data_IF_560819895202
#
_entry.id   IF_560819895202
#
_cell.length_a   1.000
_cell.length_b   1.000
_cell.length_c   1.000
_cell.angle_alpha   90.00
_cell.angle_beta   90.00
_cell.angle_gamma   90.00
#
_symmetry.space_group_name_H-M   'P 1'
#
loop_
_entity.id
_entity.type
_entity.pdbx_description
1 polymer ?
#
# COMPACT_ATOMS: atom_id res chain seq x y z
N UNK A 1 -25.66 -23.21 -7.51
CA UNK A 1 -24.98 -23.50 -7.29
C UNK A 1 -24.22 -23.14 -6.13
N UNK A 2 -23.20 -23.93 -5.10
CA UNK A 2 -22.55 -23.45 -3.70
C UNK A 2 -20.71 -23.62 -4.00
N UNK A 3 -19.95 -23.52 -3.54
CA UNK A 3 -18.41 -24.07 -3.33
C UNK A 3 -18.56 -24.85 -1.98
N UNK A 4 -17.61 -26.22 -2.75
CA UNK A 4 -17.07 -26.93 -1.80
C UNK A 4 -16.19 -26.70 -0.80
N UNK A 5 -16.70 -25.98 0.56
CA UNK A 5 -15.83 -25.72 1.27
C UNK A 5 -14.39 -26.80 1.38
N UNK A 6 -14.78 -28.17 1.72
CA UNK A 6 -14.00 -28.97 1.50
C UNK A 6 -12.84 -29.12 0.74
N UNK A 7 -13.48 -28.73 0.15
CA UNK A 7 -12.35 -28.93 -1.35
C UNK A 7 -11.59 -27.35 -1.53
N UNK A 8 -11.67 -26.31 -0.53
CA UNK A 8 -11.23 -25.44 -0.77
C UNK A 8 -9.40 -25.67 0.27
N UNK A 9 -8.60 -25.72 -0.81
CA UNK A 9 -7.35 -26.04 -0.46
C UNK A 9 -6.31 -25.01 -0.58
N UNK A 10 -6.77 -23.74 -1.04
CA UNK A 10 -5.64 -22.54 -1.00
C UNK A 10 -5.69 -21.82 0.07
N UNK A 11 -4.80 -20.95 -0.22
CA UNK A 11 -4.82 -20.08 1.68
C UNK A 11 -5.24 -18.92 1.11
N UNK A 12 -5.83 -18.40 0.32
CA UNK A 12 -6.88 -17.64 -0.30
C UNK A 12 -8.27 -17.97 0.62
N UNK A 13 -8.63 -18.71 0.69
CA UNK A 13 -9.57 -19.72 1.31
C UNK A 13 -9.90 -19.91 2.94
N UNK A 14 -8.88 -20.00 3.28
CA UNK A 14 -8.04 -20.46 5.29
C UNK A 14 -7.86 -19.24 5.46
N UNK A 15 -8.24 -18.97 6.77
CA UNK A 15 -7.71 -17.52 7.62
C UNK A 15 -7.47 -18.32 8.76
N UNK A 16 -6.22 -18.14 8.81
CA UNK A 16 -5.50 -18.62 10.16
C UNK A 16 -6.16 -18.07 11.64
N UNK A 17 -6.51 -18.66 12.34
CA UNK A 17 -7.47 -18.50 13.64
C UNK A 17 -8.81 -18.29 13.69
N UNK A 18 -8.87 -18.24 12.44
CA UNK A 18 -10.63 -18.23 12.10
C UNK A 18 -11.27 -19.63 12.20
N UNK A 19 -12.56 -19.96 12.65
CA UNK A 19 -13.16 -21.25 12.79
C UNK A 19 -13.64 -21.47 11.67
N UNK A 20 -13.12 -23.29 11.49
CA UNK A 20 -13.76 -23.22 9.84
C UNK A 20 -15.26 -23.23 9.65
N UNK A 21 -16.28 -24.02 10.57
CA UNK A 21 -17.60 -23.50 10.63
C UNK A 21 -18.15 -22.67 9.91
N UNK A 22 -17.33 -21.09 10.82
CA UNK A 22 -17.87 -20.06 10.40
C UNK A 22 -17.46 -19.47 9.03
N UNK A 23 -16.40 -20.10 8.78
CA UNK A 23 -15.56 -19.86 7.15
C UNK A 23 -16.84 -20.43 6.25
N UNK A 24 -16.85 -22.03 6.78
CA UNK A 24 -17.93 -22.78 5.32
C UNK A 24 -19.31 -21.84 5.91
N UNK A 25 -19.79 -21.25 6.31
CA UNK A 25 -21.28 -20.31 6.34
C UNK A 25 -21.33 -19.69 5.49
N UNK A 26 -20.04 -18.60 4.94
CA UNK A 26 -19.89 -17.85 4.09
C UNK A 26 -19.76 -18.08 2.58
N UNK A 27 -19.66 -19.35 2.41
CA UNK A 27 -19.45 -20.52 1.04
C UNK A 27 -21.13 -20.45 0.68
N UNK A 28 -21.75 -21.14 1.72
CA UNK A 28 -22.85 -21.99 1.47
C UNK A 28 -24.04 -20.72 1.34
N UNK A 29 -24.25 -19.07 1.79
CA UNK A 29 -24.73 -18.62 1.47
C UNK A 29 -24.68 -17.72 0.42
N UNK A 30 -23.93 -17.67 -0.56
CA UNK A 30 -23.60 -17.27 -1.97
C UNK A 30 -24.30 -17.46 -2.92
N UNK A 31 -25.20 -17.33 -3.30
CA UNK A 31 -25.83 -18.15 -4.98
C UNK A 31 -24.75 -17.60 -5.54
N UNK A 32 -23.90 -18.51 -7.24
CA UNK A 32 -23.54 -18.23 -8.30
C UNK A 32 -24.37 -18.59 -9.01
N UNK A 33 -24.44 -18.01 -10.09
CA UNK A 33 -25.97 -17.80 -10.99
C UNK A 33 -25.62 -18.47 -12.43
N UNK A 34 -24.31 -18.52 -12.75
CA UNK A 34 -23.53 -19.13 -14.12
C UNK A 34 -21.85 -19.33 -14.39
N UNK A 35 -21.96 -20.54 -14.35
CA UNK A 35 -20.92 -21.51 -13.92
C UNK A 35 -20.62 -22.10 -15.38
N UNK A 36 -19.17 -21.85 -16.02
CA UNK A 36 -18.23 -22.45 -16.94
C UNK A 36 -18.21 -23.67 -16.68
N UNK A 37 -18.30 -24.84 -17.84
CA UNK A 37 -17.64 -25.91 -17.62
C UNK A 37 -16.55 -26.44 -17.95
N UNK A 38 -15.28 -26.22 -17.18
CA UNK A 38 -13.80 -26.81 -17.60
C UNK A 38 -13.47 -28.42 -17.75
N UNK A 39 -13.05 -28.36 -18.69
CA UNK A 39 -12.19 -29.38 -18.91
C UNK A 39 -10.73 -29.52 -18.11
N UNK A 40 -10.64 -30.27 -16.83
CA UNK A 40 -9.48 -30.72 -16.49
C UNK A 40 -8.99 -31.82 -16.06
N UNK A 41 -9.54 -32.96 -17.05
CA UNK A 41 -8.91 -33.96 -16.62
C UNK A 41 -7.91 -34.43 -17.32
N UNK A 42 -7.48 -35.60 -16.65
CA UNK A 42 -5.74 -36.29 -17.00
C UNK A 42 -5.41 -36.10 -18.58
N UNK A 43 -6.38 -36.81 -19.14
CA UNK A 43 -5.91 -36.67 -20.74
C UNK A 43 -6.44 -35.36 -21.55
N UNK A 44 -6.88 -34.02 -21.36
CA UNK A 44 -7.00 -32.83 -21.55
C UNK A 44 -5.34 -32.39 -20.99
N UNK A 45 -5.38 -32.63 -19.37
CA UNK A 45 -4.23 -31.82 -19.05
C UNK A 45 -2.98 -32.50 -19.57
N UNK A 46 -3.13 -33.53 -19.91
CA UNK A 46 -1.65 -34.86 -20.85
C UNK A 46 -1.37 -33.93 -22.07
N UNK A 47 -2.53 -33.72 -22.56
CA UNK A 47 -2.48 -33.74 -24.30
C UNK A 47 -1.92 -31.93 -24.13
N UNK A 48 -2.30 -30.89 -23.50
CA UNK A 48 -2.03 -29.45 -23.24
C UNK A 48 -0.51 -29.33 -22.84
N UNK A 49 0.07 -30.53 -22.00
CA UNK A 49 1.05 -30.41 -21.63
C UNK A 49 2.15 -30.88 -22.62
N UNK A 50 1.72 -32.00 -23.56
CA UNK A 50 2.49 -32.39 -24.42
C UNK A 50 2.53 -31.25 -25.65
N UNK A 51 1.44 -30.37 -25.84
CA UNK A 51 1.50 -29.42 -26.79
C UNK A 51 2.37 -28.74 -26.21
N UNK A 52 2.54 -27.69 -25.14
CA UNK A 52 3.58 -27.08 -24.37
C UNK A 52 4.78 -27.34 -24.78
N UNK A 53 5.10 -28.55 -24.13
CA UNK A 53 6.45 -28.70 -24.22
C UNK A 53 6.53 -28.68 -25.50
N UNK A 54 6.48 -29.02 -26.64
CA UNK A 54 6.98 -28.57 -27.97
C UNK A 54 7.57 -27.14 -28.16
N UNK A 55 6.34 -26.36 -28.20
CA UNK A 55 6.40 -24.60 -27.78
C UNK A 55 7.69 -24.10 -27.04
N UNK A 56 7.87 -24.92 -25.82
CA UNK A 56 8.39 -24.31 -24.59
C UNK A 56 10.12 -24.77 -25.13
N UNK A 57 10.47 -25.93 -25.84
CA UNK A 57 11.65 -26.62 -26.22
C UNK A 57 12.14 -25.63 -27.12
N UNK A 58 11.21 -24.70 -27.92
CA UNK A 58 11.59 -24.06 -29.24
C UNK A 58 11.81 -22.58 -28.39
N UNK A 59 11.18 -21.77 -27.28
CA UNK A 59 11.51 -20.61 -26.87
C UNK A 59 12.28 -20.79 -26.07
N UNK A 60 13.03 -21.65 -25.41
CA UNK A 60 13.80 -21.68 -24.42
C UNK A 60 15.43 -21.93 -25.26
N UNK A 61 15.18 -22.57 -26.44
CA UNK A 61 16.31 -22.69 -27.48
C UNK A 61 16.48 -21.23 -28.00
N UNK A 62 15.92 -20.31 -28.44
CA UNK A 62 15.64 -19.11 -28.55
C UNK A 62 16.37 -18.22 -28.05
N UNK A 63 15.55 -18.34 -26.40
CA UNK A 63 16.31 -17.50 -25.22
C UNK A 63 17.83 -17.53 -25.20
N UNK A 64 18.01 -18.92 -25.33
CA UNK A 64 19.95 -19.58 -25.10
C UNK A 64 20.36 -18.84 -26.30
N UNK A 65 19.90 -18.34 -27.44
CA UNK A 65 20.48 -17.91 -28.40
C UNK A 65 20.68 -16.75 -28.25
N UNK A 66 19.63 -15.97 -27.60
CA UNK A 66 19.23 -14.08 -27.73
C UNK A 66 20.69 -13.77 -26.26
N UNK A 67 20.66 -14.79 -25.30
CA UNK A 67 21.71 -14.50 -24.25
C UNK A 67 22.41 -14.61 -24.86
N UNK A 68 23.14 -15.39 -25.95
CA UNK A 68 24.61 -15.54 -26.32
C UNK A 68 24.91 -14.25 -26.61
N UNK A 69 26.27 -13.98 -26.14
CA UNK A 69 27.01 -12.24 -26.31
C UNK A 69 27.50 -12.31 -28.08
N UNK A 70 26.61 -12.24 -29.15
CA UNK A 70 26.63 -12.24 -30.32
C UNK A 70 26.51 -10.70 -30.58
N UNK A 71 27.57 -9.99 -31.60
CA UNK A 71 27.70 -8.07 -31.81
C UNK A 71 26.26 -7.96 -32.74
N UNK A 72 25.76 -8.76 -32.76
CA UNK A 72 24.47 -8.26 -33.75
C UNK A 72 23.07 -8.28 -33.19
N UNK A 73 22.24 -6.92 -33.27
CA UNK A 73 21.27 -7.38 -32.66
C UNK A 73 19.88 -7.89 -32.93
N UNK A 74 18.68 -7.97 -32.69
CA UNK A 74 17.63 -9.30 -33.00
C UNK A 74 17.05 -8.84 -33.98
N UNK A 75 16.96 -9.28 -34.84
CA UNK A 75 15.86 -8.91 -36.35
C UNK A 75 14.33 -8.49 -35.46
N UNK A 76 13.43 -7.83 -36.45
CA UNK A 76 12.14 -7.25 -36.04
C UNK A 76 11.47 -8.37 -35.62
N UNK A 77 11.52 -9.42 -36.27
CA UNK A 77 10.85 -10.85 -35.95
C UNK A 77 11.27 -11.55 -34.23
N UNK A 78 12.43 -11.42 -34.20
CA UNK A 78 13.05 -11.53 -32.95
C UNK A 78 12.96 -10.89 -32.12
N UNK A 79 12.40 -9.32 -32.31
CA UNK A 79 12.50 -8.25 -31.03
C UNK A 79 10.90 -8.42 -30.67
N UNK A 80 9.96 -9.06 -31.79
CA UNK A 80 8.78 -9.73 -31.12
C UNK A 80 8.61 -10.45 -30.48
N UNK A 81 9.20 -11.68 -30.79
CA UNK A 81 9.38 -12.82 -30.04
C UNK A 81 9.72 -12.25 -28.64
N UNK A 82 10.82 -11.68 -28.58
CA UNK A 82 11.31 -11.41 -27.02
C UNK A 82 10.45 -10.59 -26.40
N UNK A 83 9.85 -9.43 -26.73
CA UNK A 83 8.52 -8.58 -26.34
C UNK A 83 7.36 -9.48 -25.69
N UNK A 84 6.71 -10.73 -26.54
CA UNK A 84 5.98 -11.72 -26.04
C UNK A 84 6.45 -12.23 -25.11
N UNK A 85 7.94 -13.47 -25.10
CA UNK A 85 7.85 -13.84 -24.18
C UNK A 85 8.70 -13.04 -22.89
N UNK A 86 9.14 -12.02 -22.86
CA UNK A 86 9.76 -11.13 -22.03
C UNK A 86 8.86 -9.56 -21.81
N UNK A 87 7.64 -9.45 -21.80
CA UNK A 87 7.33 -8.26 -22.14
C UNK A 87 7.98 -6.62 -21.28
N UNK A 88 8.53 -6.02 -21.79
CA UNK A 88 9.19 -4.62 -21.72
C UNK A 88 8.32 -3.62 -20.98
N UNK A 89 7.17 -3.93 -21.15
CA UNK A 89 5.57 -2.25 -21.04
C UNK A 89 5.88 -2.50 -19.44
N UNK A 90 6.02 -3.72 -18.95
CA UNK A 90 5.66 -3.33 -17.33
C UNK A 90 6.76 -2.89 -16.82
N UNK A 91 7.23 -1.68 -16.75
CA UNK A 91 8.26 -0.47 -15.89
C UNK A 91 8.57 -1.47 -14.21
N UNK A 92 7.35 -1.63 -13.66
CA UNK A 92 7.37 -2.18 -12.05
C UNK A 92 8.34 -3.81 -12.35
N UNK A 93 8.25 -4.73 -13.31
CA UNK A 93 8.71 -5.69 -13.57
C UNK A 93 10.19 -5.62 -12.95
N UNK A 94 10.62 -6.66 -12.41
CA UNK A 94 12.34 -7.05 -11.87
C UNK A 94 12.98 -7.21 -13.23
N UNK A 95 14.05 -6.51 -13.16
CA UNK A 95 14.95 -6.99 -14.28
C UNK A 95 15.67 -8.50 -14.55
N UNK A 96 15.31 -8.93 -13.51
CA UNK A 96 15.37 -10.79 -13.65
C UNK A 96 15.10 -11.24 -14.91
N UNK A 97 15.31 -12.25 -15.76
CA UNK A 97 14.87 -13.37 -16.75
C UNK A 97 13.61 -13.43 -16.39
N UNK A 98 12.06 -13.89 -16.88
CA UNK A 98 11.26 -14.72 -16.10
C UNK A 98 11.36 -16.24 -16.52
N UNK A 99 12.10 -16.73 -17.22
CA UNK A 99 12.41 -17.94 -17.13
C UNK A 99 13.74 -18.10 -16.90
N UNK A 100 14.38 -18.47 -15.50
CA UNK A 100 16.07 -18.73 -15.62
C UNK A 100 16.33 -19.57 -16.88
N UNK A 101 17.90 -19.66 -17.21
CA UNK A 101 18.11 -20.19 -18.35
C UNK A 101 18.55 -21.58 -17.62
N UNK A 102 18.65 -22.23 -16.43
CA UNK A 102 18.43 -22.96 -15.63
C UNK A 102 17.36 -24.10 -16.10
N UNK A 103 15.99 -23.91 -16.10
CA UNK A 103 14.62 -24.50 -16.54
C UNK A 103 14.79 -25.33 -17.54
N UNK A 104 14.30 -26.36 -17.65
CA UNK A 104 14.47 -27.54 -18.56
C UNK A 104 12.54 -26.98 -19.40
N UNK A 105 12.34 -27.15 -20.10
CA UNK A 105 10.91 -27.16 -21.10
C UNK A 105 9.75 -27.96 -19.95
N UNK A 106 10.18 -29.59 -20.03
CA UNK A 106 9.50 -30.16 -19.20
C UNK A 106 8.86 -29.84 -17.56
N UNK A 107 10.09 -28.51 -17.14
CA UNK A 107 9.64 -28.52 -15.55
C UNK A 107 9.30 -26.97 -15.61
N UNK A 108 8.64 -26.29 -17.12
CA UNK A 108 8.11 -25.21 -17.10
C UNK A 108 6.68 -25.35 -17.47
N UNK A 109 6.45 -26.45 -18.22
CA UNK A 109 5.05 -27.43 -18.47
C UNK A 109 4.10 -27.64 -17.33
N UNK A 110 5.30 -28.55 -16.48
CA UNK A 110 4.84 -28.97 -14.89
C UNK A 110 4.11 -27.69 -13.89
N UNK A 111 5.37 -26.80 -13.68
CA UNK A 111 5.15 -26.02 -13.09
C UNK A 111 4.15 -25.07 -13.51
N UNK A 112 3.60 -24.66 -14.70
CA UNK A 112 2.73 -23.99 -15.36
C UNK A 112 1.28 -24.81 -16.01
N UNK A 113 1.58 -26.06 -15.36
CA UNK A 113 0.10 -26.67 -15.54
C UNK A 113 -1.55 -26.17 -14.66
N UNK A 114 -2.20 -26.07 -15.01
CA UNK A 114 -3.71 -25.87 -14.53
C UNK A 114 -3.98 -26.61 -12.80
N UNK A 115 -3.80 -26.24 -11.45
CA UNK A 115 -4.26 -26.39 -10.43
C UNK A 115 -5.46 -26.39 -10.23
N UNK A 116 -6.69 -27.34 -9.98
CA UNK A 116 -8.01 -26.89 -9.09
C UNK A 116 -7.75 -26.51 -8.12
N UNK A 117 -7.72 -25.63 -7.58
CA UNK A 117 -8.10 -25.19 -6.09
C UNK A 117 -9.22 -25.15 -5.23
N UNK A 118 -10.34 -25.00 -5.74
CA UNK A 118 -11.71 -25.47 -5.41
C UNK A 118 -12.69 -26.27 -6.51
N UNK A 119 -13.64 -26.56 -6.07
CA UNK A 119 -14.93 -27.39 -6.83
C UNK A 119 -16.17 -27.59 -6.12
N UNK A 120 -17.31 -26.93 -7.06
CA UNK A 120 -18.97 -27.18 -6.60
C UNK A 120 -19.13 -28.94 -5.92
N UNK A 121 -20.18 -28.00 -4.80
CA UNK A 121 -20.38 -29.17 -3.95
C UNK A 121 -21.46 -30.22 -5.27
N UNK A 122 -22.24 -29.80 -5.60
CA UNK A 122 -23.62 -30.50 -6.44
C UNK A 122 -22.85 -31.18 -7.27
N UNK A 123 -21.97 -31.02 -8.20
CA UNK A 123 -21.30 -31.11 -9.50
C UNK A 123 -19.84 -31.88 -9.51
N UNK A 124 -19.09 -31.69 -8.50
CA UNK A 124 -17.28 -31.54 -8.43
C UNK A 124 -16.74 -30.88 -9.00
N UNK A 125 -17.21 -30.24 -10.26
CA UNK A 125 -16.96 -29.67 -11.33
C UNK A 125 -16.00 -28.70 -10.50
N UNK A 126 -14.90 -28.11 -11.32
CA UNK A 126 -14.04 -26.92 -10.48
C UNK A 126 -14.70 -25.46 -10.91
N UNK A 127 -14.28 -25.12 -9.75
CA UNK A 127 -15.11 -23.55 -9.11
C UNK A 127 -13.50 -22.84 -9.75
N UNK A 128 -12.87 -22.91 -8.68
CA UNK A 128 -11.17 -21.96 -8.92
C UNK A 128 -10.08 -22.92 -9.60
N UNK A 129 -9.65 -22.27 -10.75
CA UNK A 129 -8.03 -22.95 -11.41
C UNK A 129 -7.21 -22.14 -11.24
N UNK A 130 -6.78 -22.10 -10.82
CA UNK A 130 -4.53 -21.33 -10.38
C UNK A 130 -4.07 -22.13 -11.66
N UNK A 131 -3.62 -20.96 -12.33
CA UNK A 131 -2.31 -21.59 -13.51
C UNK A 131 -1.50 -20.25 -13.08
N UNK A 132 0.14 -21.08 -12.80
CA UNK A 132 1.35 -19.93 -13.10
C UNK A 132 1.45 -19.81 -14.92
N UNK A 133 1.78 -18.34 -15.18
CA UNK A 133 2.59 -18.40 -16.28
C UNK A 133 3.39 -17.24 -15.94
N UNK A 134 4.84 -17.72 -16.52
CA UNK A 134 6.03 -17.01 -16.04
C UNK A 134 6.24 -16.92 -15.11
N UNK A 135 6.49 -15.35 -14.68
CA UNK A 135 6.62 -15.29 -12.79
C UNK A 135 4.85 -14.76 -11.95
N UNK A 136 4.00 -14.64 -12.97
CA UNK A 136 2.74 -14.45 -12.45
C UNK A 136 1.53 -15.64 -12.21
N UNK A 137 0.75 -15.33 -11.56
CA UNK A 137 -0.28 -16.29 -10.90
C UNK A 137 -1.63 -15.84 -12.03
N UNK A 138 -2.31 -16.56 -12.44
CA UNK A 138 -3.78 -16.69 -13.00
C UNK A 138 -4.46 -17.09 -12.22
N UNK A 139 -5.77 -16.40 -11.91
CA UNK A 139 -6.38 -16.80 -11.00
C UNK A 139 -8.15 -17.03 -12.18
N UNK A 140 -8.90 -18.48 -12.37
CA UNK A 140 -9.60 -18.31 -13.06
C UNK A 140 -11.18 -19.09 -12.34
N UNK A 141 -11.98 -17.95 -12.15
CA UNK A 141 -13.50 -18.04 -11.46
C UNK A 141 -14.04 -18.85 -12.24
N UNK A 142 -15.01 -19.95 -12.58
CA UNK A 142 -15.85 -20.20 -13.43
C UNK A 142 -17.12 -20.08 -13.21
N UNK A 143 -17.46 -19.02 -12.50
CA UNK A 143 -19.38 -18.29 -12.34
C UNK A 143 -18.61 -16.77 -11.80
N UNK A 144 -19.55 -16.24 -12.38
CA UNK A 144 -19.79 -14.84 -11.57
C UNK A 144 -20.20 -14.85 -10.56
N UNK A 145 -20.89 -13.94 -9.48
CA UNK A 145 -21.72 -13.38 -8.49
C UNK A 145 -22.64 -12.77 -8.93
N UNK A 146 -23.99 -13.55 -8.08
CA UNK A 146 -24.75 -12.49 -8.83
C UNK A 146 -24.88 -11.06 -8.13
N UNK A 147 -25.87 -10.03 -9.11
CA UNK A 147 -25.12 -8.79 -8.79
C UNK A 147 -26.60 -7.93 -7.82
N UNK A 148 -26.58 -9.02 -7.09
CA UNK A 148 -27.37 -7.81 -5.84
C UNK A 148 -26.93 -6.84 -5.34
N UNK A 149 -27.06 -5.95 -6.01
CA UNK A 149 -25.67 -5.01 -6.02
C UNK A 149 -25.90 -4.14 -4.18
N UNK A 150 -26.64 -4.06 -3.56
CA UNK A 150 -27.41 -4.06 -2.04
C UNK A 150 -26.41 -5.05 -1.25
N UNK A 151 -26.39 -6.65 -1.52
CA UNK A 151 -25.37 -7.19 -0.78
C UNK A 151 -24.25 -7.78 -1.09
N UNK A 152 -23.52 -7.33 -2.38
CA UNK A 152 -22.57 -7.23 -2.28
C UNK A 152 -21.37 -7.39 -1.65
N UNK A 153 -21.63 -5.97 -0.57
CA UNK A 153 -20.15 -6.04 0.58
C UNK A 153 -20.76 -7.17 1.78
N UNK A 154 -21.91 -7.75 1.66
CA UNK A 154 -21.89 -8.64 2.76
C UNK A 154 -21.93 -9.90 2.25
N UNK A 155 -21.90 -10.61 1.19
CA UNK A 155 -21.31 -11.87 0.44
C UNK A 155 -20.18 -12.39 0.77
N UNK A 156 -19.84 -13.63 1.10
CA UNK A 156 -19.12 -14.25 1.11
C UNK A 156 -17.90 -14.37 0.52
N UNK A 157 -18.72 -14.74 -0.86
CA UNK A 157 -17.88 -14.96 -2.01
C UNK A 157 -16.86 -12.92 -2.35
N UNK A 158 -17.21 -12.23 -1.85
CA UNK A 158 -16.68 -10.78 -1.76
C UNK A 158 -15.88 -10.56 -1.53
N UNK A 159 -15.24 -11.29 -0.01
CA UNK A 159 -14.51 -11.72 0.66
C UNK A 159 -13.66 -12.53 0.28
N UNK A 160 -13.91 -13.56 -0.66
CA UNK A 160 -12.28 -14.32 -1.04
C UNK A 160 -12.30 -13.87 -2.64
N UNK A 161 -13.16 -12.84 -3.18
CA UNK A 161 -12.28 -12.09 -4.23
C UNK A 161 -11.44 -11.18 -3.75
N UNK A 162 -11.84 -10.41 -2.81
CA UNK A 162 -11.25 -9.54 -2.10
C UNK A 162 -9.76 -10.00 -1.45
N UNK A 163 -10.05 -11.59 -0.80
CA UNK A 163 -8.56 -11.77 -0.55
C UNK A 163 -7.73 -12.33 -1.73
N UNK A 164 -7.91 -12.74 -2.57
CA UNK A 164 -7.35 -13.76 -3.71
C UNK A 164 -6.86 -12.34 -4.26
N UNK A 165 -7.33 -11.29 -4.75
CA UNK A 165 -6.84 -10.43 -5.79
C UNK A 165 -5.76 -9.19 -4.86
N UNK A 166 -6.27 -9.36 -3.32
CA UNK A 166 -4.83 -8.75 -2.31
C UNK A 166 -3.60 -9.15 -2.62
N UNK A 167 -3.80 -10.83 -2.26
CA UNK A 167 -3.00 -11.86 -2.43
C UNK A 167 -1.81 -11.72 -4.20
N UNK A 168 -2.67 -11.71 -4.90
CA UNK A 168 -2.35 -11.49 -6.37
C UNK A 168 -1.44 -10.33 -6.77
N UNK A 169 -1.93 -9.19 -5.90
CA UNK A 169 -1.49 -8.40 -6.39
C UNK A 169 0.25 -7.82 -4.91
N UNK A 170 0.02 -8.77 -3.74
CA UNK A 170 1.03 -8.66 -3.04
C UNK A 170 2.28 -9.87 -3.66
N UNK A 171 1.93 -10.55 -4.58
CA UNK A 171 2.62 -11.34 -4.95
C UNK A 171 3.06 -11.15 -6.41
N UNK A 172 2.48 -10.56 -7.35
CA UNK A 172 2.80 -9.68 -8.61
C UNK A 172 3.61 -8.79 -8.30
N UNK A 173 3.00 -7.73 -7.72
CA UNK A 173 3.81 -6.22 -7.75
C UNK A 173 5.11 -5.99 -6.89
N UNK A 174 6.17 -5.64 -7.41
CA UNK A 174 7.44 -5.62 -6.87
C UNK A 174 7.04 -5.51 -5.11
N UNK A 175 7.74 -5.47 -4.18
CA UNK A 175 7.98 -4.83 -3.27
C UNK A 175 8.80 -3.66 -3.06
N UNK A 176 8.12 -2.29 -3.25
CA UNK A 176 8.93 -0.70 -3.17
C UNK A 176 8.90 -0.25 -2.14
N UNK A 177 8.35 -0.60 -1.11
CA UNK A 177 8.08 -0.09 0.03
C UNK A 177 9.11 -0.69 1.46
N UNK A 178 10.08 -0.03 2.28
CA UNK A 178 10.74 -0.38 3.56
C UNK A 178 10.70 0.35 4.20
N UNK A 179 11.05 -0.21 5.21
CA UNK A 179 11.06 0.50 6.57
C UNK A 179 12.39 1.45 6.74
N UNK A 180 12.76 2.31 7.28
CA UNK A 180 13.92 2.75 8.02
C UNK A 180 15.07 1.70 8.66
N UNK A 181 16.10 2.03 8.28
CA UNK A 181 17.01 0.79 8.46
C UNK A 181 16.95 -0.65 8.32
N UNK A 182 16.21 -0.95 7.36
CA UNK A 182 16.03 -2.47 6.59
C UNK A 182 17.24 -1.95 5.65
N UNK A 183 17.57 -3.17 4.78
CA UNK A 183 18.54 -3.39 3.64
C UNK A 183 17.43 -3.62 2.94
N UNK A 184 17.73 -2.27 1.90
CA UNK A 184 16.73 -2.41 0.18
C UNK A 184 17.41 -3.21 -0.52
N UNK A 185 17.45 -3.72 -1.36
CA UNK A 185 18.28 -4.65 -2.87
C UNK A 185 16.79 -4.76 -3.82
N UNK A 186 17.48 -4.50 -5.20
CA UNK A 186 17.34 -4.49 -6.30
C UNK A 186 17.86 -5.68 -7.09
N UNK A 187 17.61 -6.84 -7.41
CA UNK A 187 18.43 -7.55 -7.96
C UNK A 187 18.43 -7.15 -9.71
N UNK A 188 19.87 -7.53 -10.34
CA UNK A 188 19.89 -6.58 -11.27
C UNK A 188 20.94 -7.83 -12.12
N UNK A 189 20.87 -7.66 -13.68
CA UNK A 189 21.27 -8.48 -14.55
C UNK A 189 22.48 -7.66 -14.88
N UNK A 190 24.17 -7.78 -14.40
CA UNK A 190 25.15 -7.48 -14.67
C UNK A 190 25.40 -6.86 -15.98
N UNK A 191 25.72 -5.34 -15.62
CA UNK A 191 26.19 -4.37 -16.91
C UNK A 191 26.47 -3.43 -16.48
N UNK A 192 27.53 -2.32 -17.19
CA UNK A 192 28.97 -1.50 -17.13
C UNK A 192 28.15 -0.30 -16.85
N UNK A 193 27.09 -0.10 -16.36
CA UNK A 193 26.42 0.73 -15.67
C UNK A 193 26.74 1.56 -14.37
N UNK A 194 27.03 2.63 -14.06
CA UNK A 194 27.15 3.22 -12.97
C UNK A 194 25.92 3.68 -12.56
N UNK A 195 25.94 3.60 -11.25
CA UNK A 195 24.67 3.95 -10.43
C UNK A 195 24.70 4.60 -9.44
N UNK A 196 23.61 5.22 -8.66
CA UNK A 196 23.64 6.14 -8.61
C UNK A 196 22.12 6.54 -7.47
N UNK A 197 22.44 6.72 -6.19
CA UNK A 197 20.94 6.55 -5.16
C UNK A 197 21.04 8.20 -4.50
N UNK A 198 20.04 8.88 -5.21
CA UNK A 198 19.29 10.06 -4.58
C UNK A 198 18.02 9.79 -3.06
N UNK A 199 19.09 9.62 -2.32
CA UNK A 199 18.73 9.87 -1.09
C UNK A 199 16.97 10.93 -0.62
N UNK A 200 16.03 10.63 0.26
CA UNK A 200 15.17 11.84 0.39
C UNK A 200 15.75 13.30 0.88
N UNK A 201 16.91 13.53 1.05
CA UNK A 201 17.36 14.64 1.44
C UNK A 201 18.04 15.21 0.29
N UNK A 202 18.16 14.72 -0.88
CA UNK A 202 18.53 15.38 -2.43
C UNK A 202 20.26 14.69 -2.59
N UNK A 203 20.62 14.61 -1.61
CA UNK A 203 21.94 13.74 -1.76
C UNK A 203 22.22 12.52 -2.43
N UNK A 204 23.09 12.46 -3.32
CA UNK A 204 23.25 11.56 -4.05
C UNK A 204 24.49 10.61 -3.61
N UNK A 205 24.31 9.30 -3.90
CA UNK A 205 25.74 8.22 -3.62
C UNK A 205 25.57 7.56 -4.71
N UNK A 206 27.13 7.08 -4.81
CA UNK A 206 27.14 6.01 -6.05
C UNK A 206 26.68 5.06 -5.11
N UNK A 207 26.04 3.69 -5.85
CA UNK A 207 25.48 2.71 -5.68
C UNK A 207 27.11 1.28 -6.37
N UNK A 208 27.40 0.67 -5.18
CA UNK A 208 28.25 -0.54 -5.77
C UNK A 208 27.27 -1.34 -6.00
N UNK A 209 27.24 -2.52 -7.38
CA UNK A 209 26.52 -3.73 -7.66
C UNK A 209 27.73 -4.88 -6.48
N UNK A 210 26.53 -5.46 -5.87
CA UNK A 210 27.09 -6.17 -4.74
C UNK A 210 26.01 -8.43 -5.36
N UNK A 211 27.19 -8.93 -4.85
CA UNK A 211 26.64 -10.56 -4.81
C UNK A 211 25.30 -10.83 -4.05
N UNK A 212 24.08 -10.44 -4.55
CA UNK A 212 22.76 -11.09 -3.24
C UNK A 212 22.91 -12.42 -3.24
N UNK A 213 23.05 -13.54 -4.29
CA UNK A 213 23.41 -14.50 -4.14
C UNK A 213 24.40 -15.39 -5.24
N UNK A 214 24.29 -16.65 -5.39
CA UNK A 214 25.29 -17.74 -6.27
C UNK A 214 24.42 -16.96 -7.62
N UNK A 215 25.34 -16.54 -8.57
CA UNK A 215 24.86 -15.98 -9.91
C UNK A 215 23.82 -14.65 -9.79
N UNK A 216 23.49 -13.99 -8.58
CA UNK A 216 22.47 -13.21 -8.50
C UNK A 216 23.40 -11.73 -7.91
N UNK A 217 23.55 -10.86 -9.05
CA UNK A 217 23.98 -9.55 -8.63
C UNK A 217 23.10 -8.39 -8.43
N UNK A 218 23.20 -7.46 -7.37
CA UNK A 218 22.10 -6.38 -7.31
C UNK A 218 22.57 -5.24 -6.88
N UNK A 219 21.87 -4.24 -6.65
CA UNK A 219 22.23 -2.53 -5.99
C UNK A 219 21.66 -3.17 -4.79
N UNK A 220 22.21 -2.67 -3.73
CA UNK A 220 22.24 -2.71 -2.18
C UNK A 220 22.14 -1.38 -1.45
N UNK A 221 21.05 -0.97 -0.89
CA UNK A 221 21.16 0.00 -0.11
C UNK A 221 21.32 -0.02 1.44
N UNK A 222 22.18 -0.13 1.83
CA UNK A 222 22.57 -0.18 3.19
C UNK A 222 22.00 1.06 3.90
N UNK A 223 21.25 0.22 5.19
CA UNK A 223 20.47 1.29 6.45
C UNK A 223 20.29 2.37 5.59
N UNK A 224 18.71 2.38 5.11
CA UNK A 224 18.21 3.99 4.88
C UNK A 224 17.47 4.22 5.99
N UNK A 225 18.63 5.34 6.29
CA UNK A 225 17.91 6.16 8.20
C UNK A 225 16.59 7.29 8.29
N UNK A 226 16.55 7.95 6.74
CA UNK A 226 15.48 8.68 6.82
C UNK A 226 14.55 8.15 5.88
N UNK A 227 13.22 8.47 6.23
CA UNK A 227 11.93 8.41 5.65
C UNK A 227 11.61 8.51 4.50
N UNK A 228 11.15 8.76 3.47
CA UNK A 228 10.84 9.32 2.55
C UNK A 228 11.46 8.39 0.96
N UNK A 229 11.30 9.35 0.04
CA UNK A 229 11.44 8.39 -1.29
C UNK A 229 13.45 8.48 -2.07
N UNK A 230 13.42 6.86 -1.63
CA UNK A 230 15.37 6.78 -2.13
C UNK A 230 14.61 6.43 -3.69
N UNK A 231 15.56 6.99 -4.64
CA UNK A 231 15.14 6.63 -6.21
C UNK A 231 16.67 6.49 -6.79
N UNK A 232 17.06 5.49 -7.80
CA UNK A 232 18.42 5.01 -8.01
C UNK A 232 17.95 5.17 -9.85
N UNK A 233 19.11 5.86 -9.87
CA UNK A 233 19.99 6.08 -11.51
C UNK A 233 20.44 5.66 -12.31
N UNK A 234 20.85 5.23 -13.25
CA UNK A 234 21.77 4.37 -13.61
C UNK A 234 21.56 5.14 -15.10
N UNK A 235 23.06 5.78 -14.71
CA UNK A 235 23.93 6.51 -15.71
C UNK A 235 24.84 5.23 -16.92
N UNK A 236 24.28 4.78 -18.09
CA UNK A 236 25.28 4.28 -19.00
C UNK A 236 25.68 5.36 -19.26
N UNK A 237 27.36 4.85 -18.92
CA UNK A 237 28.36 5.22 -19.49
C UNK A 237 28.45 5.14 -21.47
N UNK A 238 27.87 6.05 -22.19
CA UNK A 238 28.08 5.86 -23.50
C UNK A 238 29.30 6.37 -23.32
N UNK A 239 30.54 5.94 -23.79
CA UNK A 239 31.67 6.50 -24.11
C UNK A 239 31.79 7.41 -26.06
N UNK A 240 30.79 8.33 -25.21
CA UNK A 240 30.76 9.62 -26.29
C UNK A 240 32.41 9.88 -26.27
N UNK A 241 33.58 9.41 -27.16
CA UNK A 241 34.34 10.14 -27.44
C UNK A 241 34.19 11.30 -28.72
N UNK A 242 33.54 12.02 -27.98
CA UNK A 242 33.28 13.79 -28.74
C UNK A 242 32.38 14.54 -28.02
N UNK A 243 32.76 15.47 -27.74
CA UNK A 243 32.69 16.88 -26.87
C UNK A 243 31.04 17.21 -27.14
N UNK A 244 29.65 16.55 -26.74
CA UNK A 244 28.64 17.48 -26.28
C UNK A 244 27.92 16.45 -25.07
N UNK A 245 28.81 17.05 -24.29
CA UNK A 245 27.30 16.68 -22.47
C UNK A 245 25.86 17.02 -22.95
N UNK A 246 25.42 16.89 -23.58
CA UNK A 246 23.67 16.79 -23.30
C UNK A 246 23.23 15.48 -22.38
N UNK A 247 23.38 16.08 -20.98
CA UNK A 247 22.97 15.30 -20.20
C UNK A 247 21.50 15.02 -20.24
N UNK A 248 21.04 13.84 -20.66
CA UNK A 248 20.17 13.13 -21.04
C UNK A 248 19.61 12.38 -19.85
N UNK A 249 18.81 12.90 -19.07
CA UNK A 249 18.15 12.90 -17.76
C UNK A 249 18.01 11.16 -17.53
N UNK A 250 18.98 10.96 -17.12
CA UNK A 250 18.87 9.33 -16.50
C UNK A 250 17.47 8.92 -15.93
N UNK A 251 16.48 7.99 -17.28
CA UNK A 251 15.02 8.13 -16.54
C UNK A 251 15.25 7.03 -15.16
N UNK A 252 14.79 7.33 -14.07
CA UNK A 252 14.84 6.45 -12.92
C UNK A 252 14.57 5.09 -13.03
N UNK A 253 15.18 4.41 -12.78
CA UNK A 253 14.76 2.84 -12.91
C UNK A 253 14.45 2.36 -11.91
N UNK A 254 14.65 2.57 -10.48
CA UNK A 254 13.45 2.23 -9.49
C UNK A 254 13.55 3.18 -8.41
N UNK A 255 11.99 3.45 -7.69
CA UNK A 255 12.01 4.03 -6.70
C UNK A 255 11.22 2.81 -5.10
N UNK A 256 11.96 4.07 -4.13
CA UNK A 256 11.46 2.85 -2.92
C UNK A 256 10.42 4.32 -2.15
N UNK A 257 10.02 3.54 -1.91
CA UNK A 257 9.51 4.61 -0.08
C UNK A 257 9.78 4.07 1.34
N UNK A 258 10.77 5.01 1.84
CA UNK A 258 11.23 4.39 2.91
C UNK A 258 10.19 4.90 4.02
N UNK A 259 9.53 4.22 4.82
CA UNK A 259 8.75 4.54 6.25
C UNK A 259 9.75 4.49 7.34
N UNK A 260 9.58 6.12 8.05
CA UNK A 260 10.04 5.88 9.69
C UNK A 260 9.30 4.39 9.99
N UNK A 261 9.92 3.21 11.66
CA UNK A 261 8.96 3.29 12.29
C UNK A 261 7.99 4.10 12.81
N UNK A 262 6.81 3.63 12.95
CA UNK A 262 5.92 4.79 13.34
C UNK A 262 5.94 4.57 14.92
N UNK A 263 6.94 5.68 15.35
CA UNK A 263 6.90 6.22 17.17
C UNK A 263 5.69 6.88 16.61
N UNK A 264 4.61 6.45 16.76
CA UNK A 264 3.44 6.82 17.38
C UNK A 264 3.49 8.19 18.17
N UNK A 265 3.08 9.09 17.99
CA UNK A 265 3.40 10.08 18.77
C UNK A 265 3.16 9.50 20.50
N UNK A 266 3.78 9.29 21.40
CA UNK A 266 3.21 8.48 22.48
C UNK A 266 2.30 10.31 22.81
N UNK A 267 0.90 10.04 22.54
CA UNK A 267 -0.05 10.97 23.08
C UNK A 267 -0.14 10.57 24.49
N UNK A 268 0.53 10.77 25.34
CA UNK A 268 0.82 11.05 26.82
C UNK A 268 -0.37 12.25 27.13
N UNK A 269 -1.24 11.53 27.91
CA UNK A 269 -2.03 12.49 27.63
C UNK A 269 -1.69 13.71 28.64
N UNK A 270 -1.76 14.80 28.54
CA UNK A 270 -0.88 15.96 29.35
C UNK A 270 -2.06 16.51 30.18
N UNK A 271 -1.43 16.00 31.76
CA UNK A 271 -2.68 16.22 32.63
C UNK A 271 -2.75 17.96 32.65
N UNK A 272 -4.60 17.93 33.61
CA UNK A 272 -4.83 19.15 33.53
C UNK A 272 -3.66 19.78 34.47
N UNK A 273 -3.24 19.57 35.34
CA UNK A 273 -2.33 20.48 35.89
C UNK A 273 -1.16 20.88 35.07
N UNK A 274 -0.47 20.03 34.51
CA UNK A 274 0.63 20.38 33.22
C UNK A 274 0.17 21.66 32.48
N UNK A 275 -1.18 21.15 31.93
CA UNK A 275 -1.64 22.40 31.29
C UNK A 275 -1.70 23.23 31.88
N UNK A 276 -2.17 23.54 32.96
CA UNK A 276 -2.36 24.44 33.72
C UNK A 276 -1.07 25.51 34.31
N UNK A 277 -0.39 24.51 34.90
CA UNK A 277 1.35 24.65 34.79
C UNK A 277 1.81 25.50 33.52
N UNK A 278 1.83 25.48 32.34
CA UNK A 278 2.52 25.82 31.10
C UNK A 278 1.55 27.33 30.18
N UNK A 279 0.06 27.42 30.95
CA UNK A 279 -0.62 28.63 30.23
C UNK A 279 -0.47 29.63 31.44
N UNK A 280 0.17 29.45 32.81
CA UNK A 280 0.67 30.21 34.00
C UNK A 280 -0.60 31.17 34.39
N UNK A 281 -0.71 32.26 34.47
CA UNK A 281 -1.15 33.52 34.51
C UNK A 281 -2.11 34.06 33.23
N UNK A 282 -1.83 33.44 32.19
CA UNK A 282 -2.80 34.03 31.28
C UNK A 282 -4.30 34.02 31.29
N UNK A 283 -5.15 34.80 30.84
CA UNK A 283 -6.50 35.21 30.99
C UNK A 283 -6.98 33.99 30.20
N UNK A 284 -6.48 32.63 30.09
CA UNK A 284 -7.05 31.53 29.32
C UNK A 284 -7.65 30.60 30.88
N UNK A 285 -8.79 30.11 30.79
CA UNK A 285 -9.45 29.16 31.35
C UNK A 285 -9.36 27.52 30.87
N UNK A 286 -8.35 26.29 31.44
CA UNK A 286 -8.02 25.22 30.98
C UNK A 286 -9.41 24.99 31.33
N UNK A 287 -10.26 24.07 30.40
CA UNK A 287 -11.09 23.44 30.94
C UNK A 287 -11.18 21.73 31.00
N UNK A 288 -11.77 20.96 31.91
CA UNK A 288 -11.68 19.37 32.01
C UNK A 288 -12.80 19.03 30.87
N UNK A 289 -12.13 17.58 30.25
CA UNK A 289 -12.98 16.75 29.77
C UNK A 289 -14.62 16.70 29.90
N UNK A 290 -15.33 16.82 28.67
CA UNK A 290 -16.63 17.08 29.50
C UNK A 290 -17.15 18.50 29.83
N UNK A 291 -16.12 19.47 29.82
CA UNK A 291 -16.91 20.75 30.37
C UNK A 291 -17.46 21.77 29.53
N UNK A 292 -18.67 22.25 29.25
CA UNK A 292 -19.33 22.79 28.34
C UNK A 292 -18.36 23.96 28.23
N UNK A 293 -18.07 24.23 26.93
CA UNK A 293 -17.53 25.75 26.51
C UNK A 293 -19.08 26.92 26.75
N UNK A 294 -18.76 27.70 27.78
CA UNK A 294 -19.42 28.86 28.46
C UNK A 294 -18.48 29.98 28.00
N UNK A 295 -18.71 31.24 27.20
CA UNK A 295 -18.78 31.85 26.76
C UNK A 295 -18.91 33.22 28.00
N UNK A 296 -19.02 32.93 29.44
CA UNK A 296 -19.17 33.94 29.84
C UNK A 296 -18.37 34.43 30.68
N UNK A 297 -17.33 34.17 29.95
CA UNK A 297 -15.84 34.95 30.82
C UNK A 297 -15.74 36.42 30.76
N UNK A 298 -16.74 37.19 29.83
CA UNK A 298 -17.11 38.71 29.53
C UNK A 298 -17.92 39.52 31.51
N UNK A 299 -18.39 38.37 31.76
CA UNK A 299 -19.75 38.58 32.60
C UNK A 299 -19.35 39.19 34.06
N UNK A 300 -18.17 38.38 34.77
CA UNK A 300 -17.93 38.92 36.03
C UNK A 300 -17.57 39.90 36.69
N UNK A 301 -17.06 41.28 35.81
CA UNK A 301 -16.68 42.60 36.30
C UNK A 301 -17.68 43.28 36.35
N UNK A 302 -18.92 42.59 35.58
CA UNK A 302 -20.16 43.51 35.40
C UNK A 302 -20.91 43.85 36.67
N UNK A 303 -20.60 41.99 37.64
CA UNK A 303 -22.10 41.07 38.36
C UNK A 303 -21.57 42.57 39.96
N UNK A 304 -20.44 42.94 39.49
CA UNK A 304 -19.83 43.19 40.76
C UNK A 304 -20.08 45.04 40.76
N UNK A 305 -19.67 45.85 39.79
CA UNK A 305 -19.52 46.80 39.51
C UNK A 305 -20.76 47.58 39.80
N UNK A 306 -22.20 46.53 39.12
CA UNK A 306 -23.85 47.76 39.22
C UNK A 306 -24.10 47.74 40.64
N UNK A 307 -24.04 46.53 41.45
CA UNK A 307 -23.74 46.88 42.70
C UNK A 307 -23.44 47.89 43.79
N UNK A 308 -22.32 48.86 43.27
CA UNK A 308 -21.31 49.56 43.43
C UNK A 308 -22.05 50.97 43.16
N UNK A 309 -22.67 50.91 41.48
CA UNK A 309 -23.37 51.78 40.98
C UNK A 309 -24.36 52.07 41.60
N UNK A 310 -25.50 51.17 41.97
CA UNK A 310 -26.63 51.07 42.65
C UNK A 310 -26.41 52.27 44.16
N UNK A 311 -25.30 51.06 45.15
CA UNK A 311 -25.15 52.20 46.22
C UNK A 311 -25.05 53.61 46.14
N UNK A 312 -24.10 54.09 45.18
CA UNK A 312 -23.49 55.25 44.88
C UNK A 312 -24.96 56.30 44.20
N UNK A 313 -25.77 56.06 43.82
CA UNK A 313 -27.36 56.79 43.42
C UNK A 313 -27.74 56.50 44.70
N UNK A 314 -28.21 55.51 45.78
CA UNK A 314 -28.66 55.76 46.64
C UNK A 314 -27.99 56.62 48.02
N UNK A 315 -26.63 56.49 47.74
CA UNK A 315 -26.22 57.67 48.62
C UNK A 315 -26.30 59.33 48.26
N UNK A 316 -26.02 59.76 47.15
CA UNK A 316 -26.90 60.60 46.46
C UNK A 316 -28.22 61.37 46.37
N UNK A 317 -29.31 60.33 46.49
CA UNK A 317 -30.42 60.79 46.98
C UNK A 317 -30.99 60.72 48.08
N UNK A 318 -29.79 59.85 49.46
CA UNK A 318 -29.63 60.51 50.78
C UNK A 318 -29.65 61.62 50.78
N UNK A 319 -28.32 61.95 50.57
CA UNK A 319 -27.49 63.26 50.79
C UNK A 319 -28.54 64.60 50.10
N UNK A 320 -29.84 64.40 48.71
CA UNK A 320 -30.47 65.42 48.44
C UNK A 320 -31.64 65.23 48.84
N UNK A 321 -32.13 64.14 49.55
CA UNK A 321 -33.39 64.14 50.64
C UNK A 321 -32.81 64.93 51.97
N UNK A 322 -31.61 64.78 52.40
CA UNK A 322 -31.48 65.64 53.92
C UNK A 322 -30.84 67.41 53.44
N UNK A 323 -30.46 67.17 52.00
CA UNK A 323 -30.38 69.05 51.57
C UNK A 323 -31.82 69.50 51.23
N UNK A 324 -32.61 69.08 50.94
CA UNK A 324 -34.47 69.49 50.81
C UNK A 324 -34.93 69.63 52.08
N UNK A 325 -34.29 68.57 52.85
CA UNK A 325 -35.06 68.66 54.52
C UNK A 325 -34.61 69.33 55.30
N UNK A 326 -33.46 70.02 55.21
CA UNK A 326 -32.70 71.06 55.93
C UNK A 326 -32.89 72.54 56.33
N UNK A 327 -33.17 72.52 57.66
CA UNK A 327 -34.24 73.69 57.80
C UNK A 327 -34.15 74.64 57.59
N UNK A 328 -34.90 76.13 56.92
CA UNK A 328 -34.21 77.31 56.07
C UNK A 328 -33.84 78.01 56.41
N UNK A 329 -33.29 78.06 57.53
CA UNK A 329 -32.11 78.81 58.91
C UNK A 329 -30.83 78.73 57.77
N UNK A 330 -30.45 77.35 57.51
CA UNK A 330 -29.21 77.25 56.96
C UNK A 330 -29.17 78.07 55.19
N UNK A 331 -30.22 78.41 55.15
CA UNK A 331 -30.54 78.79 53.49
C UNK A 331 -30.06 80.44 53.22
N UNK A 332 -29.99 80.70 53.74
CA UNK A 332 -29.30 82.78 54.32
C UNK A 332 -27.81 83.02 54.33
N UNK A 333 -27.30 82.08 54.51
CA UNK A 333 -25.90 81.78 54.64
C UNK A 333 -25.05 81.64 53.44
N UNK A 334 -25.33 81.62 52.56
CA UNK A 334 -24.48 81.11 51.35
C UNK A 334 -24.60 82.34 50.20
#
# INVERSE_FOLDING_TARGET
FFADFETLTGRDFRVDGEDPETLAALFESTPFFQAVRTDVSAATLKTLAEDELTVWQSELEFLRQQASPTNTPPGPAARERLRRLEPAWWTWRSPLPIYPATLTAEQIVEREQPQVQASFTASGFPWVIQRRLGRGTVLFFTSGVSSDWNLLRTSGAMYVFHRSLFRLMSETLPKRNGWAGNRLTLPQVSGNTRWELERPNGHQEPLVTEALDAGVTGLVVRRPMSSGLYTIRGDQAINSAEGTTQDAAAAPLATWAVQAQSSESELSGTGLSTLRSAVGNAPVRVLSVGEPIRLEGGARRAERLWKWAILGVLMGLLAEMALVGAPSWWRTAA
#
